data_IF_321750360165
#
_entry.id   IF_321750360165
#
_cell.length_a   1.000
_cell.length_b   1.000
_cell.length_c   1.000
_cell.angle_alpha   90.00
_cell.angle_beta   90.00
_cell.angle_gamma   90.00
#
_symmetry.space_group_name_H-M   'P 1'
#
loop_
_entity.id
_entity.type
_entity.pdbx_description
1 polymer ?
#
# COMPACT_ATOMS: atom_id res chain seq x y z
N UNK A 1 27.76 1.65 -66.33
CA UNK A 1 26.23 2.55 -66.24
C UNK A 1 25.01 1.17 -66.26
N UNK A 2 25.20 0.23 -67.10
CA UNK A 2 24.29 -0.58 -66.73
C UNK A 2 23.61 -1.24 -65.82
N UNK A 3 24.94 -1.42 -64.50
CA UNK A 3 24.92 -2.32 -63.40
C UNK A 3 24.13 -1.30 -62.66
N UNK A 4 24.16 0.20 -62.33
CA UNK A 4 23.75 0.71 -61.40
C UNK A 4 21.91 1.22 -61.97
N UNK A 5 21.92 1.09 -63.50
CA UNK A 5 20.26 1.06 -63.87
C UNK A 5 19.69 -0.11 -63.57
N UNK A 6 20.42 -1.30 -63.46
CA UNK A 6 20.00 -2.67 -62.94
C UNK A 6 19.25 -2.87 -61.02
N UNK A 7 20.19 -2.33 -60.72
CA UNK A 7 20.46 -2.31 -59.44
C UNK A 7 19.29 -1.24 -59.42
N UNK A 8 19.30 0.43 -59.57
CA UNK A 8 18.73 0.73 -59.06
C UNK A 8 16.97 0.50 -59.57
N UNK A 9 16.80 -0.08 -60.92
CA UNK A 9 15.42 -1.13 -61.18
C UNK A 9 14.89 -1.86 -60.47
N UNK A 10 15.81 -2.88 -59.67
CA UNK A 10 15.55 -3.62 -58.98
C UNK A 10 14.84 -2.88 -57.27
N UNK A 11 16.27 -1.96 -57.03
CA UNK A 11 15.24 -1.53 -55.59
C UNK A 11 14.01 -0.53 -56.00
N UNK A 12 13.90 -0.24 -56.81
CA UNK A 12 12.32 0.55 -57.18
C UNK A 12 11.47 -0.55 -57.38
N UNK A 13 11.70 -1.73 -58.11
CA UNK A 13 10.40 -2.51 -57.76
C UNK A 13 10.17 -3.02 -56.79
N UNK A 14 11.35 -3.44 -55.51
CA UNK A 14 10.91 -4.06 -54.64
C UNK A 14 10.47 -3.04 -53.33
N UNK A 15 10.68 -1.68 -53.68
CA UNK A 15 10.32 -0.48 -52.72
C UNK A 15 8.50 -0.55 -52.91
N UNK A 16 8.22 -0.73 -54.35
CA UNK A 16 6.92 -0.42 -55.16
C UNK A 16 5.99 -1.87 -55.04
N UNK A 17 6.69 -2.84 -54.63
CA UNK A 17 5.72 -3.76 -54.04
C UNK A 17 5.56 -3.85 -52.68
N UNK A 18 6.24 -3.44 -51.78
CA UNK A 18 6.54 -3.26 -50.50
C UNK A 18 5.03 -2.40 -50.02
N UNK A 19 5.62 -1.22 -51.27
CA UNK A 19 4.18 -0.40 -50.55
C UNK A 19 2.87 -0.67 -50.76
N UNK A 20 2.95 -1.76 -52.68
CA UNK A 20 1.75 -2.24 -52.88
C UNK A 20 1.00 -3.11 -51.41
N UNK A 21 1.65 -3.74 -50.88
CA UNK A 21 1.68 -4.67 -49.56
C UNK A 21 1.25 -3.77 -48.44
N UNK A 22 1.81 -2.81 -47.88
CA UNK A 22 1.44 -2.12 -47.07
C UNK A 22 0.14 -1.41 -47.41
N UNK A 23 0.07 -1.06 -48.44
CA UNK A 23 -1.11 -0.30 -48.56
C UNK A 23 -2.69 -1.30 -48.73
N UNK A 24 -1.95 -2.72 -49.22
CA UNK A 24 -3.20 -3.50 -49.39
C UNK A 24 -3.77 -3.69 -47.68
N UNK A 25 -2.71 -4.24 -47.07
CA UNK A 25 -2.59 -4.65 -45.55
C UNK A 25 -3.26 -3.22 -45.18
N UNK A 26 -3.35 -2.41 -45.00
CA UNK A 26 -3.85 -1.00 -44.44
C UNK A 26 -5.09 -0.71 -44.59
N UNK A 27 -5.41 -1.12 -45.68
CA UNK A 27 -7.17 -1.69 -46.42
C UNK A 27 -7.71 -2.04 -45.61
N UNK A 28 -6.95 -3.37 -45.72
CA UNK A 28 -8.17 -4.66 -45.35
C UNK A 28 -7.88 -4.64 -44.03
N UNK A 29 -6.82 -4.47 -42.73
CA UNK A 29 -6.55 -4.30 -41.58
C UNK A 29 -6.94 -2.94 -41.27
N UNK A 30 -7.54 -2.15 -41.86
CA UNK A 30 -7.71 -0.91 -40.85
C UNK A 30 -9.16 -1.21 -40.29
N UNK A 31 -8.67 -0.91 -38.71
CA UNK A 31 -9.71 -0.77 -37.59
C UNK A 31 -10.39 0.65 -37.80
N UNK A 32 -11.72 0.64 -37.85
CA UNK A 32 -11.77 2.19 -37.04
C UNK A 32 -11.91 2.30 -35.82
N UNK A 33 -11.31 3.22 -35.88
CA UNK A 33 -11.26 3.50 -33.83
C UNK A 33 -12.09 5.01 -33.84
N UNK A 34 -12.68 5.01 -33.13
CA UNK A 34 -13.60 6.30 -32.44
C UNK A 34 -12.31 7.54 -32.08
N UNK A 35 -13.11 8.47 -32.60
CA UNK A 35 -12.07 9.87 -32.43
C UNK A 35 -12.42 10.42 -31.49
N UNK A 36 -13.35 9.97 -30.58
CA UNK A 36 -13.98 10.57 -29.20
C UNK A 36 -12.72 9.31 -28.32
N UNK A 37 -12.13 8.32 -28.55
CA UNK A 37 -11.18 8.03 -27.94
C UNK A 37 -9.96 8.58 -27.52
N UNK A 38 -9.37 9.72 -28.15
CA UNK A 38 -8.45 10.06 -28.31
C UNK A 38 -8.27 11.07 -27.68
N UNK A 39 -9.85 11.90 -27.79
CA UNK A 39 -9.98 13.02 -26.82
C UNK A 39 -10.44 12.90 -25.22
N UNK A 40 -11.05 11.82 -25.29
CA UNK A 40 -11.13 11.34 -23.28
C UNK A 40 -9.84 10.90 -22.84
N UNK A 41 -9.02 10.05 -23.66
CA UNK A 41 -7.36 9.98 -23.66
C UNK A 41 -6.17 11.31 -22.90
N UNK A 42 -6.93 12.23 -23.93
CA UNK A 42 -6.19 13.63 -23.71
C UNK A 42 -6.69 14.30 -22.57
N UNK A 43 -7.81 14.08 -21.92
CA UNK A 43 -8.54 14.53 -20.74
C UNK A 43 -7.73 13.97 -19.54
N UNK A 44 -7.65 12.45 -19.48
CA UNK A 44 -6.83 11.41 -18.26
C UNK A 44 -5.52 12.11 -18.35
N UNK A 45 -5.36 11.38 -16.69
CA UNK A 45 -3.60 11.84 -16.11
C UNK A 45 -2.73 11.01 -17.02
N UNK A 46 -2.88 10.41 -17.85
CA UNK A 46 -2.01 9.37 -18.62
C UNK A 46 -1.09 8.28 -17.98
N UNK A 47 -1.45 8.30 -16.50
CA UNK A 47 -0.25 7.70 -15.17
C UNK A 47 -0.48 6.26 -15.31
N UNK A 48 -1.87 5.37 -15.96
CA UNK A 48 -1.64 4.04 -16.57
C UNK A 48 -1.71 3.16 -15.47
N UNK A 49 -2.18 3.73 -14.16
CA UNK A 49 -2.18 3.44 -12.75
C UNK A 49 -3.07 2.28 -12.75
N UNK A 50 -3.82 1.96 -13.23
CA UNK A 50 -4.93 0.46 -12.75
C UNK A 50 -5.69 0.57 -11.91
N UNK A 51 -5.77 2.25 -11.13
CA UNK A 51 -6.85 1.98 -10.03
C UNK A 51 -8.59 1.94 -10.18
N UNK A 52 -8.23 2.41 -11.44
CA UNK A 52 -9.74 2.53 -12.09
C UNK A 52 -10.44 0.72 -12.40
N UNK A 53 -9.66 -0.41 -12.55
CA UNK A 53 -9.97 -1.71 -13.02
C UNK A 53 -9.53 -1.81 -14.58
N UNK A 54 -8.78 -0.68 -15.29
CA UNK A 54 -8.35 -0.99 -16.52
C UNK A 54 -6.99 -0.70 -16.76
N UNK A 55 -6.56 -1.65 -17.67
CA UNK A 55 -5.21 -1.70 -17.93
C UNK A 55 -4.17 -0.43 -17.94
N UNK A 56 -4.91 0.59 -18.27
CA UNK A 56 -4.37 1.75 -18.98
C UNK A 56 -5.30 2.81 -18.96
N UNK A 57 -5.02 4.27 -19.56
CA UNK A 57 -5.72 5.37 -19.57
C UNK A 57 -6.32 5.10 -20.93
N UNK A 58 -5.93 4.76 -21.80
CA UNK A 58 -6.20 4.42 -23.30
C UNK A 58 -7.58 3.37 -23.34
N UNK A 59 -7.56 1.94 -22.76
CA UNK A 59 -8.83 0.84 -22.36
C UNK A 59 -9.61 1.51 -21.04
N UNK A 60 -9.26 2.80 -20.48
CA UNK A 60 -10.26 3.20 -20.07
C UNK A 60 -10.79 4.17 -21.25
N UNK A 61 -10.78 5.30 -21.57
CA UNK A 61 -10.86 5.70 -22.61
C UNK A 61 -12.08 4.79 -23.59
N UNK A 62 -11.87 3.50 -24.14
CA UNK A 62 -12.24 3.26 -25.05
C UNK A 62 -13.30 2.16 -24.19
N UNK A 63 -13.64 1.90 -23.07
CA UNK A 63 -14.77 1.24 -22.25
C UNK A 63 -15.75 2.76 -21.93
N UNK A 64 -15.16 3.79 -21.66
CA UNK A 64 -15.96 5.41 -21.42
C UNK A 64 -16.36 5.00 -22.90
N UNK A 65 -16.28 5.59 -23.82
CA UNK A 65 -16.96 6.08 -25.20
C UNK A 65 -17.93 5.16 -25.93
N UNK A 66 -17.40 3.45 -24.97
CA UNK A 66 -18.71 2.30 -25.15
C UNK A 66 -19.41 2.25 -24.05
N UNK A 67 -19.64 3.61 -23.00
CA UNK A 67 -20.84 3.36 -21.87
C UNK A 67 -20.51 2.54 -21.21
N UNK A 68 -19.31 1.52 -21.30
CA UNK A 68 -19.18 0.22 -19.95
C UNK A 68 -18.83 1.00 -18.86
N UNK A 69 -18.04 2.41 -18.44
CA UNK A 69 -17.20 2.75 -17.07
C UNK A 69 -17.47 4.57 -17.67
N UNK A 70 -18.25 4.83 -16.17
CA UNK A 70 -18.39 6.00 -16.12
C UNK A 70 -17.42 7.04 -16.03
N UNK A 71 -17.24 8.11 -16.22
CA UNK A 71 -16.25 9.21 -16.09
C UNK A 71 -15.00 9.01 -14.69
N UNK A 72 -15.80 9.18 -13.89
CA UNK A 72 -15.88 9.40 -12.51
C UNK A 72 -15.22 8.14 -12.00
N UNK A 73 -15.50 7.13 -12.80
CA UNK A 73 -14.18 5.80 -12.29
C UNK A 73 -12.72 5.82 -11.72
N UNK A 74 -12.33 7.35 -12.68
CA UNK A 74 -11.03 7.37 -12.55
C UNK A 74 -10.63 8.40 -11.68
N UNK A 75 -10.50 7.72 -10.17
CA UNK A 75 -10.46 8.96 -9.23
C UNK A 75 -9.08 9.71 -8.74
N UNK A 76 -8.17 9.33 -10.32
CA UNK A 76 -6.85 10.32 -10.02
C UNK A 76 -7.24 11.35 -10.59
N UNK A 77 -8.19 11.61 -12.10
CA UNK A 77 -8.44 12.64 -12.65
C UNK A 77 -8.87 13.50 -11.80
N UNK A 78 -8.64 14.83 -12.33
CA UNK A 78 -9.18 16.37 -11.55
C UNK A 78 -10.69 16.22 -12.05
N UNK A 79 -11.47 16.98 -11.14
CA UNK A 79 -13.08 16.93 -11.37
C UNK A 79 -13.40 17.39 -12.36
N UNK A 80 -12.80 18.75 -12.80
CA UNK A 80 -13.24 19.47 -14.04
C UNK A 80 -12.91 18.48 -15.12
N UNK A 81 -11.81 17.56 -15.51
CA UNK A 81 -11.97 16.90 -16.61
C UNK A 81 -12.96 16.03 -16.45
N UNK A 82 -13.32 15.45 -15.41
CA UNK A 82 -14.32 14.32 -15.21
C UNK A 82 -15.91 14.95 -15.94
N UNK A 83 -15.78 15.86 -15.66
CA UNK A 83 -16.82 17.08 -15.83
C UNK A 83 -16.95 17.22 -17.44
N UNK A 84 -15.84 17.46 -17.86
CA UNK A 84 -15.43 17.70 -19.33
C UNK A 84 -15.34 16.20 -19.86
N UNK A 85 -15.40 15.06 -19.66
CA UNK A 85 -15.56 13.56 -20.42
C UNK A 85 -16.73 13.31 -19.95
N UNK A 86 -17.44 13.57 -19.09
CA UNK A 86 -19.23 13.09 -19.39
C UNK A 86 -20.19 14.38 -19.73
N UNK A 87 -19.52 15.66 -20.07
CA UNK A 87 -19.97 16.13 -21.32
C UNK A 87 -19.94 15.65 -22.57
N UNK A 88 -18.72 15.56 -23.18
CA UNK A 88 -18.20 15.09 -24.49
C UNK A 88 -19.19 13.35 -24.87
N UNK A 89 -19.26 12.90 -23.13
CA UNK A 89 -19.99 11.72 -24.19
C UNK A 89 -21.58 11.75 -23.79
N UNK A 90 -21.95 12.74 -23.49
CA UNK A 90 -23.27 12.96 -22.96
C UNK A 90 -23.82 11.83 -21.94
N UNK A 91 -22.76 11.40 -20.57
CA UNK A 91 -23.18 10.68 -19.69
C UNK A 91 -23.36 11.52 -18.64
N UNK A 92 -23.31 10.65 -17.29
CA UNK A 92 -23.24 11.18 -15.98
C UNK A 92 -21.89 10.70 -15.76
N UNK A 93 -21.35 12.10 -15.27
CA UNK A 93 -20.49 12.11 -14.74
C UNK A 93 -19.68 10.68 -13.89
N UNK A 94 -20.47 10.10 -12.98
CA UNK A 94 -20.44 9.23 -12.29
C UNK A 94 -19.42 9.28 -10.73
N UNK A 95 -18.99 8.89 -10.33
CA UNK A 95 -18.15 8.55 -9.27
C UNK A 95 -17.82 7.83 -8.11
N UNK A 96 -16.68 7.43 -7.68
CA UNK A 96 -16.18 6.53 -7.03
C UNK A 96 -15.74 7.82 -6.19
N UNK A 97 -15.24 7.55 -4.61
CA UNK A 97 -14.31 8.70 -3.72
C UNK A 97 -13.03 8.40 -4.03
N UNK A 98 -12.23 8.52 -3.79
CA UNK A 98 -11.01 8.27 -4.10
C UNK A 98 -10.26 7.30 -2.99
N UNK A 99 -9.62 6.49 -3.74
CA UNK A 99 -8.77 5.65 -2.49
C UNK A 99 -7.78 5.81 -2.62
N UNK A 100 -7.61 5.49 -1.22
CA UNK A 100 -5.70 5.83 -0.93
C UNK A 100 -5.24 4.36 0.10
N UNK A 101 -3.91 3.75 -0.41
CA UNK A 101 -3.46 2.92 0.53
C UNK A 101 -3.61 3.75 2.03
N UNK A 102 -3.62 2.73 3.29
CA UNK A 102 -3.58 2.94 4.21
C UNK A 102 -2.82 1.86 5.12
N UNK A 103 -1.85 2.23 5.90
CA UNK A 103 -1.14 1.15 6.75
C UNK A 103 -1.72 0.83 8.05
N UNK A 104 -1.59 -0.50 8.61
CA UNK A 104 -1.98 -1.08 9.38
C UNK A 104 -0.87 -1.42 10.96
N UNK A 105 -0.17 -0.27 10.75
CA UNK A 105 0.74 -0.55 11.37
C UNK A 105 1.79 0.93 12.27
N UNK A 106 1.51 0.99 13.42
CA UNK A 106 2.06 2.13 13.75
C UNK A 106 3.56 1.76 14.98
N UNK A 107 3.87 0.91 14.41
CA UNK A 107 5.22 0.25 15.49
C UNK A 107 6.12 0.36 14.78
N UNK A 108 7.27 1.71 15.07
CA UNK A 108 8.31 1.88 14.11
C UNK A 108 9.07 1.64 15.07
N UNK A 109 10.29 1.67 15.26
CA UNK A 109 12.18 1.33 15.94
C UNK A 109 11.95 1.81 17.18
N UNK A 110 11.36 3.09 17.30
CA UNK A 110 11.65 3.79 18.36
C UNK A 110 10.05 3.57 19.60
N UNK A 111 9.11 2.37 18.94
CA UNK A 111 8.24 1.82 20.08
C UNK A 111 7.91 0.28 19.72
N UNK A 112 9.07 -0.19 18.58
CA UNK A 112 8.58 -1.64 18.39
C UNK A 112 10.07 -2.68 19.30
N UNK A 113 9.82 -3.38 19.99
CA UNK A 113 10.87 -3.99 20.24
C UNK A 113 11.74 -4.74 19.40
N UNK A 114 12.95 -5.01 19.50
CA UNK A 114 14.15 -5.82 18.42
C UNK A 114 14.56 -6.88 19.09
N UNK A 115 14.50 -8.28 18.87
CA UNK A 115 14.65 -9.22 19.24
C UNK A 115 16.21 -9.56 18.79
N UNK A 116 16.41 -9.52 17.66
CA UNK A 116 17.89 -9.29 16.74
C UNK A 116 17.89 -8.09 15.71
N UNK A 117 19.41 -7.65 15.61
CA UNK A 117 19.39 -7.17 14.17
C UNK A 117 19.72 -7.80 13.06
N UNK A 118 18.67 -7.14 12.00
CA UNK A 118 18.60 -7.89 10.71
C UNK A 118 19.78 -7.35 10.07
N UNK A 119 20.89 -7.89 9.61
CA UNK A 119 21.93 -7.82 8.67
C UNK A 119 21.97 -8.24 7.38
N UNK A 120 20.90 -8.80 6.92
CA UNK A 120 20.85 -9.28 5.17
C UNK A 120 20.74 -8.16 4.19
N UNK A 121 19.93 -8.47 3.07
CA UNK A 121 19.48 -7.92 2.10
C UNK A 121 18.60 -7.15 2.52
N UNK A 122 18.34 -5.77 2.11
CA UNK A 122 17.53 -4.53 2.49
C UNK A 122 16.24 -4.81 1.91
N UNK A 123 15.36 -5.77 2.22
CA UNK A 123 14.19 -5.98 1.64
C UNK A 123 13.59 -6.75 2.48
N UNK A 124 11.90 -6.46 2.99
CA UNK A 124 10.85 -6.85 3.89
C UNK A 124 10.95 -8.18 3.54
N UNK A 125 10.50 -8.97 2.28
CA UNK A 125 10.60 -9.84 1.71
C UNK A 125 11.49 -10.82 1.67
N UNK A 126 13.04 -10.37 1.90
CA UNK A 126 13.52 -11.36 2.54
C UNK A 126 13.83 -11.48 3.96
N UNK A 127 13.75 -10.41 4.50
CA UNK A 127 13.89 -10.70 6.61
C UNK A 127 12.76 -11.41 6.74
N UNK A 128 11.51 -11.30 6.12
CA UNK A 128 10.47 -12.10 6.43
C UNK A 128 10.59 -13.42 6.43
N UNK A 129 11.45 -13.89 5.33
CA UNK A 129 11.75 -15.84 5.67
C UNK A 129 12.89 -15.77 6.47
N UNK A 130 13.53 -14.79 7.34
CA UNK A 130 14.94 -14.98 8.35
C UNK A 130 14.19 -14.72 9.92
N UNK A 131 13.37 -15.35 10.54
CA UNK A 131 12.80 -15.37 11.48
C UNK A 131 11.96 -14.31 11.99
N UNK A 132 11.17 -13.97 10.61
CA UNK A 132 10.31 -12.38 10.74
C UNK A 132 11.24 -11.17 10.89
N UNK A 133 12.59 -11.10 10.11
CA UNK A 133 13.22 -9.62 9.96
C UNK A 133 13.45 -9.24 11.40
N UNK A 134 13.93 -10.30 12.53
CA UNK A 134 14.34 -9.54 14.11
C UNK A 134 12.90 -8.52 14.83
N UNK A 135 11.96 -8.36 14.05
CA UNK A 135 10.95 -7.84 15.45
C UNK A 135 10.20 -8.43 15.92
N UNK A 136 10.16 -7.91 17.17
CA UNK A 136 9.54 -9.05 18.16
C UNK A 136 8.16 -9.06 17.83
N UNK A 137 7.07 -8.25 17.66
CA UNK A 137 5.82 -8.13 16.75
C UNK A 137 5.60 -8.56 15.93
N UNK A 138 5.41 -9.97 15.75
CA UNK A 138 5.55 -10.54 14.57
C UNK A 138 4.47 -10.45 13.10
N UNK A 139 3.29 -9.97 13.54
CA UNK A 139 2.94 -8.63 12.76
C UNK A 139 3.03 -7.07 11.99
N UNK A 140 4.34 -7.07 12.59
CA UNK A 140 4.40 -5.77 12.34
C UNK A 140 5.36 -5.26 11.48
N UNK A 141 5.54 -3.96 10.95
CA UNK A 141 6.33 -3.42 9.85
C UNK A 141 7.44 -3.94 9.77
N UNK A 142 8.66 -4.38 9.06
CA UNK A 142 9.83 -4.60 8.85
C UNK A 142 10.56 -3.40 9.24
N UNK A 143 9.85 -2.27 8.13
CA UNK A 143 10.87 -1.11 7.93
C UNK A 143 11.92 -1.33 7.21
N UNK A 144 12.19 -1.74 6.03
CA UNK A 144 13.02 -2.23 4.77
C UNK A 144 13.02 -1.26 3.49
N UNK A 145 11.63 -0.89 3.63
CA UNK A 145 11.08 0.29 2.31
C UNK A 145 10.60 -0.90 0.81
N UNK A 146 10.28 -1.84 1.05
CA UNK A 146 10.17 -2.48 -0.11
C UNK A 146 8.44 -1.57 -1.20
N UNK A 147 8.14 -1.38 0.05
CA UNK A 147 6.52 -0.50 -0.47
C UNK A 147 7.10 0.86 -1.06
N UNK A 148 7.81 1.37 -0.30
CA UNK A 148 8.56 2.69 -1.36
C UNK A 148 8.93 2.38 -2.22
N UNK A 149 10.12 1.48 -2.78
CA UNK A 149 10.81 1.27 -3.94
C UNK A 149 9.68 0.55 -4.85
N UNK A 150 8.35 0.13 -4.50
CA UNK A 150 7.49 -0.67 -5.39
C UNK A 150 6.07 0.61 -5.74
N UNK A 151 6.07 1.97 -4.97
CA UNK A 151 5.71 2.96 -5.23
C UNK A 151 6.31 3.79 -6.69
N UNK A 152 5.56 3.75 -8.09
CA UNK A 152 6.02 4.50 -8.81
C UNK A 152 5.64 6.16 -8.87
N UNK A 153 4.71 6.70 -7.99
CA UNK A 153 3.87 7.43 -7.75
C UNK A 153 4.67 8.51 -6.68
N UNK A 154 5.98 7.99 -6.54
CA UNK A 154 6.48 8.76 -5.22
C UNK A 154 5.47 9.28 -3.87
N UNK A 155 4.70 8.51 -3.89
CA UNK A 155 3.24 8.70 -2.78
C UNK A 155 3.77 8.24 -1.46
N UNK A 156 4.77 7.27 -1.48
CA UNK A 156 5.14 6.63 0.18
C UNK A 156 6.81 7.03 0.22
N UNK A 157 7.13 7.48 1.54
CA UNK A 157 8.15 7.91 1.61
C UNK A 157 8.53 7.14 3.18
N UNK A 158 9.70 6.94 3.53
CA UNK A 158 9.80 6.05 4.83
C UNK A 158 10.04 7.40 5.87
N UNK A 159 9.55 7.13 7.03
CA UNK A 159 10.27 8.42 7.86
C UNK A 159 11.30 8.04 9.15
N UNK A 160 11.75 8.86 9.90
CA UNK A 160 13.07 8.37 10.48
C UNK A 160 12.80 7.55 11.67
N UNK A 161 11.71 6.89 12.05
CA UNK A 161 11.16 5.62 12.50
C UNK A 161 11.12 4.17 11.82
N UNK A 162 11.54 4.39 10.49
CA UNK A 162 11.71 3.19 9.69
C UNK A 162 10.05 2.70 9.47
N UNK A 163 9.34 3.62 9.52
CA UNK A 163 7.58 3.49 9.36
C UNK A 163 7.23 3.94 7.60
N UNK A 164 6.29 3.31 7.06
CA UNK A 164 5.96 3.84 5.68
C UNK A 164 5.15 4.75 5.68
N UNK A 165 5.01 6.51 5.25
CA UNK A 165 3.95 7.09 5.52
C UNK A 165 3.82 7.52 3.87
N UNK A 166 2.08 7.53 3.86
CA UNK A 166 1.04 7.42 2.52
C UNK A 166 1.11 9.08 2.35
N UNK A 167 1.25 9.63 1.29
CA UNK A 167 1.21 10.96 0.72
C UNK A 167 -0.32 11.19 -0.44
N UNK A 168 -1.00 11.22 0.71
CA UNK A 168 -2.78 10.56 -0.10
C UNK A 168 -2.97 11.18 -1.26
N UNK A 169 -2.18 12.74 -1.50
CA UNK A 169 -2.42 13.39 -2.74
C UNK A 169 -1.66 13.11 -3.91
N UNK A 170 -0.63 12.46 -3.45
CA UNK A 170 -0.22 11.60 -4.93
C UNK A 170 -0.25 9.78 -4.75
N UNK A 171 -0.92 9.50 -4.00
CA UNK A 171 -1.50 8.38 -3.84
C UNK A 171 -2.59 8.06 -5.05
N UNK A 172 -2.56 7.09 -6.01
CA UNK A 172 -3.39 6.68 -6.93
C UNK A 172 -4.07 5.45 -6.46
N UNK A 173 -3.64 4.88 -5.68
CA UNK A 173 -4.37 3.97 -4.97
C UNK A 173 -4.26 2.63 -5.87
N UNK A 174 -2.66 2.75 -7.04
CA UNK A 174 -2.64 1.21 -7.93
C UNK A 174 -2.48 0.23 -7.49
N UNK A 175 -2.43 -0.57 -6.13
CA UNK A 175 -2.27 -1.75 -5.02
C UNK A 175 -0.68 -2.07 -5.31
N UNK A 176 0.41 -1.50 -5.59
CA UNK A 176 1.48 -1.88 -5.62
C UNK A 176 2.66 -2.24 -4.55
N UNK A 177 2.29 -1.27 -3.04
CA UNK A 177 2.65 -1.11 -1.72
C UNK A 177 1.97 -2.53 -1.24
N UNK A 178 0.43 -2.69 -1.75
CA UNK A 178 -0.66 -4.20 -1.14
C UNK A 178 0.84 -5.26 -1.05
N UNK A 179 1.11 -5.34 -2.43
CA UNK A 179 1.66 -6.59 -2.92
C UNK A 179 2.79 -7.02 -2.23
N UNK A 180 3.20 -5.36 -2.86
CA UNK A 180 4.84 -5.76 -2.24
C UNK A 180 4.98 -6.02 -0.85
N UNK A 181 4.06 -5.96 0.27
CA UNK A 181 4.04 -5.85 1.69
C UNK A 181 4.24 -7.41 2.24
N UNK A 182 5.11 -8.05 2.74
CA UNK A 182 5.16 -9.30 2.89
C UNK A 182 4.07 -9.90 4.29
N UNK A 183 3.92 -8.30 5.00
CA UNK A 183 3.40 -8.46 6.22
C UNK A 183 1.52 -8.40 6.03
N UNK A 184 1.08 -7.96 5.09
CA UNK A 184 0.37 -7.64 4.72
C UNK A 184 -0.46 -6.10 5.03
N UNK A 185 0.17 -5.65 5.44
CA UNK A 185 -0.09 -4.18 6.18
C UNK A 185 -0.99 -2.90 5.80
N UNK A 186 -0.68 -2.74 4.14
CA UNK A 186 -1.24 -2.47 3.23
C UNK A 186 -2.66 -2.60 3.13
N UNK A 187 -4.05 -1.62 3.13
CA UNK A 187 -5.07 -2.22 2.37
C UNK A 187 -5.60 -0.70 1.77
N UNK A 188 -6.36 -1.15 0.41
CA UNK A 188 -7.02 0.00 -0.16
C UNK A 188 -7.78 0.80 0.41
N UNK A 189 -8.37 1.87 1.21
CA UNK A 189 -9.50 2.64 1.34
C UNK A 189 -9.94 3.82 0.94
N UNK A 190 -11.18 3.96 0.94
CA UNK A 190 -11.59 5.69 0.57
C UNK A 190 -10.99 6.76 1.21
N UNK A 191 -10.93 7.67 1.08
CA UNK A 191 -10.28 9.01 2.25
C UNK A 191 -11.34 9.25 3.06
N UNK A 192 -12.83 8.72 3.09
CA UNK A 192 -13.74 9.37 3.87
C UNK A 192 -13.45 8.30 4.95
N UNK A 193 -12.82 7.24 5.03
CA UNK A 193 -12.53 6.41 6.28
C UNK A 193 -11.62 6.99 7.33
N UNK A 194 -12.00 7.73 8.24
CA UNK A 194 -11.12 8.45 9.16
C UNK A 194 -10.91 7.54 10.06
N UNK A 195 -11.63 6.81 10.93
CA UNK A 195 -10.96 6.27 11.84
C UNK A 195 -10.69 4.67 11.31
N UNK A 196 -8.80 4.62 11.84
CA UNK A 196 -8.01 4.10 11.49
C UNK A 196 -7.37 2.86 12.68
N UNK A 197 -7.44 1.95 12.63
CA UNK A 197 -6.81 0.76 13.46
C UNK A 197 -5.59 0.43 12.85
N UNK A 198 -4.13 1.58 13.85
CA UNK A 198 -2.84 1.51 13.33
C UNK A 198 -2.59 0.29 13.22
N UNK A 199 -3.14 -0.76 14.07
CA UNK A 199 -2.17 -2.60 14.29
C UNK A 199 -2.79 -3.81 13.96
N UNK A 200 -1.95 -4.72 13.12
CA UNK A 200 -2.48 -5.82 13.02
C UNK A 200 -2.01 -7.17 14.05
N UNK A 201 -1.33 -6.63 15.55
CA UNK A 201 -0.96 -7.57 16.44
C UNK A 201 -2.47 -8.46 16.88
N UNK A 202 -2.34 -9.80 17.15
CA UNK A 202 -3.22 -10.36 17.56
C UNK A 202 -3.44 -11.02 18.87
N UNK A 203 -2.35 -10.81 19.74
CA UNK A 203 -1.75 -10.60 21.07
C UNK A 203 -2.84 -9.61 22.22
N UNK A 204 -2.55 -10.41 23.41
CA UNK A 204 -3.60 -9.27 23.83
C UNK A 204 -2.88 -8.68 24.69
N UNK A 205 -3.79 -7.76 25.50
CA UNK A 205 -3.06 -7.14 26.95
C UNK A 205 -1.72 -6.87 27.27
N UNK A 206 -1.17 -6.81 28.38
CA UNK A 206 0.68 -7.18 28.30
C UNK A 206 1.13 -7.69 27.40
N UNK A 207 0.97 -8.51 26.91
CA UNK A 207 1.70 -9.75 25.64
C UNK A 207 1.86 -8.62 24.31
N UNK A 208 0.55 -7.89 24.04
CA UNK A 208 0.79 -7.23 22.84
C UNK A 208 1.54 -5.39 23.28
N UNK A 209 1.64 -5.00 24.44
CA UNK A 209 2.26 -4.14 24.78
C UNK A 209 3.70 -4.15 25.31
N UNK A 210 4.29 -5.57 24.96
CA UNK A 210 5.41 -5.80 25.93
C UNK A 210 6.16 -5.69 24.44
N UNK A 211 5.65 -6.17 23.32
CA UNK A 211 6.37 -6.64 21.96
C UNK A 211 6.19 -5.28 20.89
N UNK A 212 5.16 -4.15 21.58
CA UNK A 212 4.63 -2.35 20.82
C UNK A 212 4.46 -2.05 21.98
N UNK A 213 4.75 -0.72 22.16
CA UNK A 213 3.81 -0.05 23.46
C UNK A 213 2.71 0.90 22.43
N UNK A 214 2.38 0.92 21.50
CA UNK A 214 1.51 1.08 20.75
C UNK A 214 0.48 0.10 19.77
N UNK A 215 0.75 -0.92 20.22
CA UNK A 215 -0.34 -2.08 19.89
C UNK A 215 -1.57 -1.99 20.69
N UNK A 216 -2.21 -2.63 19.46
CA UNK A 216 -3.53 -2.70 20.19
C UNK A 216 -4.04 -3.65 21.26
N UNK A 217 -4.30 -3.47 22.50
CA UNK A 217 -4.47 -4.20 23.60
C UNK A 217 -5.41 -5.10 23.61
N UNK A 218 -6.51 -4.72 22.92
CA UNK A 218 -7.65 -5.69 22.82
C UNK A 218 -8.54 -4.99 23.84
N UNK A 219 -8.46 -3.88 24.74
CA UNK A 219 -9.01 -3.26 25.72
C UNK A 219 -10.76 -3.13 25.81
N UNK A 220 -11.15 -3.18 24.52
CA UNK A 220 -12.64 -2.63 24.55
C UNK A 220 -12.75 -1.72 24.80
N UNK A 221 -12.02 -0.53 25.04
CA UNK A 221 -12.66 1.28 25.17
C UNK A 221 -13.34 1.45 24.03
N UNK A 222 -12.58 1.40 22.97
CA UNK A 222 -13.26 2.15 21.83
C UNK A 222 -14.71 1.61 20.98
N UNK A 223 -14.66 -0.21 21.67
CA UNK A 223 -15.84 -0.54 21.31
C UNK A 223 -17.12 0.00 22.08
N UNK A 224 -16.62 -0.11 23.24
CA UNK A 224 -17.86 1.07 24.20
C UNK A 224 -18.26 2.71 24.00
N UNK A 225 -16.97 3.17 23.59
CA UNK A 225 -17.33 4.67 22.97
C UNK A 225 -17.82 4.52 21.48
N UNK A 226 -18.15 3.67 20.44
CA UNK A 226 -18.18 3.67 19.62
C UNK A 226 -19.64 3.58 19.68
N UNK A 227 -20.54 3.97 18.01
CA UNK A 227 -21.61 3.41 17.74
C UNK A 227 -22.25 1.99 17.85
N UNK A 228 -22.84 1.73 18.13
CA UNK A 228 -23.63 0.01 18.26
C UNK A 228 -22.81 -0.64 16.64
N UNK A 229 -21.63 -1.23 16.57
CA UNK A 229 -21.39 -2.43 16.24
C UNK A 229 -20.37 -1.60 15.12
N UNK A 230 -19.87 -0.48 14.98
CA UNK A 230 -19.01 0.44 14.65
C UNK A 230 -17.50 -0.35 14.20
N UNK A 231 -17.20 -0.74 15.57
CA UNK A 231 -16.11 -1.12 16.10
C UNK A 231 -16.78 -2.94 16.79
N UNK A 232 -15.97 -3.50 17.03
CA UNK A 232 -15.44 -4.63 17.58
C UNK A 232 -14.49 -5.36 17.89
N UNK A 233 -13.99 -6.17 18.88
CA UNK A 233 -12.78 -6.75 18.93
C UNK A 233 -13.07 -8.38 18.40
N UNK A 234 -11.96 -8.39 17.73
CA UNK A 234 -12.28 -9.38 17.30
C UNK A 234 -11.05 -10.23 16.96
N UNK A 235 -10.20 -11.57 17.87
CA UNK A 235 -9.25 -12.48 17.29
C UNK A 235 -8.21 -11.37 18.61
N UNK A 236 -8.58 -10.49 19.59
CA UNK A 236 -7.28 -9.22 20.02
C UNK A 236 -7.12 -8.24 19.56
N UNK A 237 -7.81 -7.70 18.37
CA UNK A 237 -7.80 -6.72 17.97
C UNK A 237 -8.77 -5.40 17.49
N UNK A 238 -9.15 -4.83 17.50
CA UNK A 238 -10.22 -3.47 17.30
C UNK A 238 -10.40 -3.90 15.45
N UNK A 239 -11.21 -4.10 15.06
CA UNK A 239 -12.21 -4.32 14.10
C UNK A 239 -12.86 -2.87 13.34
N UNK A 240 -12.82 -2.28 12.23
CA UNK A 240 -13.81 -1.11 12.16
C UNK A 240 -14.75 -1.68 11.20
N UNK A 241 -15.98 -1.42 11.08
CA UNK A 241 -17.13 -1.80 9.89
C UNK A 241 -16.84 -0.77 9.68
N UNK A 242 -16.63 -0.62 8.38
CA UNK A 242 -16.69 0.51 7.50
C UNK A 242 -17.99 0.12 6.61
N UNK A 243 -19.05 -0.73 6.39
CA UNK A 243 -20.41 -0.48 6.12
C UNK A 243 -21.15 0.57 6.96
N UNK A 244 -20.47 0.78 8.18
CA UNK A 244 -21.26 2.07 9.18
C UNK A 244 -20.30 3.06 9.05
N UNK A 245 -19.54 3.59 7.89
CA UNK A 245 -18.69 4.41 8.01
C UNK A 245 -19.05 5.70 8.59
N UNK A 246 -20.64 5.95 8.02
CA UNK A 246 -21.33 7.29 8.18
C UNK A 246 -21.39 7.60 9.67
N UNK A 247 -20.95 6.95 10.61
CA UNK A 247 -21.64 7.14 12.31
C UNK A 247 -20.27 7.07 12.71
N UNK A 248 -19.12 6.77 12.02
CA UNK A 248 -17.63 7.05 12.53
C UNK A 248 -17.42 8.23 13.18
N UNK A 249 -16.91 8.92 14.49
CA UNK A 249 -16.49 9.93 15.03
C UNK A 249 -15.15 9.75 15.50
N UNK A 250 -14.80 10.42 16.13
CA UNK A 250 -12.82 10.85 16.71
C UNK A 250 -13.40 10.09 18.21
N UNK A 251 -14.52 10.07 18.99
CA UNK A 251 -14.68 9.68 19.96
C UNK A 251 -13.98 8.31 20.81
N UNK A 252 -14.09 7.31 19.98
CA UNK A 252 -13.65 5.84 20.07
C UNK A 252 -11.71 6.26 20.34
N UNK A 253 -11.39 6.87 19.66
CA UNK A 253 -9.47 7.40 19.69
C UNK A 253 -9.66 7.81 21.04
N UNK A 254 -10.60 8.58 21.69
CA UNK A 254 -9.94 9.66 23.21
C UNK A 254 -9.47 8.72 24.01
N UNK A 255 -9.66 7.47 24.27
CA UNK A 255 -9.70 6.52 25.91
C UNK A 255 -8.30 5.41 24.85
N UNK A 256 -8.29 5.66 24.18
CA UNK A 256 -7.54 4.32 23.42
C UNK A 256 -5.98 4.40 24.42
N UNK A 257 -5.48 3.73 24.99
CA UNK A 257 -4.18 4.37 26.07
C UNK A 257 -3.06 3.75 25.02
N UNK A 258 -2.92 3.00 24.05
CA UNK A 258 -1.72 3.23 23.32
C UNK A 258 -2.06 3.56 21.89
N UNK A 259 -3.24 4.46 21.70
CA UNK A 259 -2.93 5.30 20.39
C UNK A 259 -3.15 4.46 19.30
N UNK A 260 -3.47 2.90 19.35
CA UNK A 260 -3.72 2.41 17.99
C UNK A 260 -4.72 2.64 17.41
N UNK A 261 -5.50 3.13 18.16
CA UNK A 261 -7.05 3.43 17.12
C UNK A 261 -6.62 5.09 16.76
N UNK A 262 -6.32 5.36 15.95
CA UNK A 262 -6.66 6.73 15.18
C UNK A 262 -7.29 7.70 14.53
N UNK A 263 -7.90 8.58 14.66
CA UNK A 263 -8.70 9.35 13.94
C UNK A 263 -7.77 10.42 12.58
N UNK A 264 -8.52 10.17 11.47
CA UNK A 264 -7.39 10.65 10.31
C UNK A 264 -7.98 11.76 9.89
N UNK A 265 -7.06 13.27 10.02
CA UNK A 265 -7.55 14.47 9.91
C UNK A 265 -7.29 14.95 8.75
N UNK A 266 -7.84 15.57 8.02
CA UNK A 266 -7.60 16.36 6.33
C UNK A 266 -6.35 16.90 6.43
N UNK A 267 -6.36 17.88 7.42
CA UNK A 267 -5.03 18.84 7.49
C UNK A 267 -4.05 18.46 8.24
N UNK A 268 -4.36 17.80 9.42
CA UNK A 268 -3.18 17.43 11.05
C UNK A 268 -2.99 16.00 10.34
N UNK A 269 -3.77 15.21 9.54
CA UNK A 269 -3.16 13.41 8.96
C UNK A 269 -3.95 13.08 10.61
N UNK A 270 -3.19 11.51 11.03
CA UNK A 270 -3.12 10.79 11.75
C UNK A 270 -2.48 11.83 13.21
N UNK A 271 -4.46 11.83 14.18
CA UNK A 271 -4.65 11.81 15.17
C UNK A 271 -4.86 10.77 16.47
N UNK A 272 -3.84 10.82 17.17
CA UNK A 272 -4.36 10.33 18.48
C UNK A 272 -5.18 10.59 19.66
N UNK A 273 -5.89 10.17 20.58
CA UNK A 273 -6.31 10.51 21.36
C UNK A 273 -5.98 10.72 22.47
N UNK A 274 -6.65 11.84 23.62
CA UNK A 274 -6.19 12.30 24.59
C UNK A 274 -5.31 11.47 25.94
N UNK A 275 -5.86 9.99 25.76
CA UNK A 275 -5.46 9.42 26.61
C UNK A 275 -4.16 8.57 26.18
N UNK A 276 -3.92 8.51 25.15
CA UNK A 276 -2.74 8.05 24.55
C UNK A 276 -1.19 8.84 24.87
N UNK A 277 -0.77 7.29 25.12
CA UNK A 277 0.77 7.39 25.49
C UNK A 277 1.83 7.95 24.76
N UNK A 278 2.16 9.47 25.18
CA UNK A 278 2.86 9.99 24.84
C UNK A 278 4.11 9.34 24.64
N UNK A 279 4.92 9.37 23.14
CA UNK A 279 5.95 8.96 23.08
C UNK A 279 7.13 9.66 22.65
N UNK A 280 7.92 10.11 23.56
CA UNK A 280 8.78 11.17 23.68
C UNK A 280 10.29 10.92 22.47
N UNK A 281 10.98 9.01 22.70
CA UNK A 281 11.59 8.73 22.48
C UNK A 281 12.20 8.88 20.84
N UNK A 282 12.84 9.08 20.15
CA UNK A 282 13.12 9.32 18.79
C UNK A 282 14.28 8.31 18.32
N UNK A 283 14.96 7.75 19.36
CA UNK A 283 16.20 6.88 19.43
C UNK A 283 15.15 5.49 19.21
N UNK A 284 15.94 4.42 18.23
CA UNK A 284 15.46 2.59 18.10
C UNK A 284 15.28 2.63 19.58
N UNK A 285 14.44 1.41 19.70
CA UNK A 285 14.82 0.70 21.64
C UNK A 285 15.84 0.02 21.11
N UNK A 286 16.90 -0.26 21.78
CA UNK A 286 17.41 -1.30 21.99
C UNK A 286 17.46 -2.60 21.69
N UNK A 287 18.30 -3.44 21.06
CA UNK A 287 18.12 -4.89 20.46
C UNK A 287 18.60 -5.63 21.89
N UNK A 288 17.36 -6.41 22.13
CA UNK A 288 17.24 -7.45 23.29
C UNK A 288 18.54 -8.24 22.89
N UNK A 289 19.42 -8.58 23.61
CA UNK A 289 20.29 -9.15 23.48
C UNK A 289 19.64 -10.62 24.10
N UNK A 290 19.06 -11.53 23.42
CA UNK A 290 18.84 -12.65 23.94
C UNK A 290 19.70 -13.28 25.28
N UNK A 291 19.64 -13.57 26.50
CA UNK A 291 20.74 -14.28 27.45
C UNK A 291 20.15 -15.69 27.00
N UNK A 292 20.61 -15.86 26.01
CA UNK A 292 21.06 -18.08 25.91
C UNK A 292 20.99 -18.07 27.71
N UNK A 293 19.77 -19.41 28.08
CA UNK A 293 20.51 -19.77 29.14
C UNK A 293 21.83 -20.50 29.24
N UNK A 294 22.43 -20.08 30.06
CA UNK A 294 24.01 -20.00 30.23
C UNK A 294 23.41 -21.63 30.70
N UNK A 295 23.90 -22.88 29.60
CA UNK A 295 24.08 -24.33 29.75
C UNK A 295 24.50 -24.27 30.89
N UNK A 296 24.22 -24.51 32.06
CA UNK A 296 25.15 -24.68 33.16
C UNK A 296 26.15 -26.12 33.13
N UNK A 297 27.78 -25.25 32.80
CA UNK A 297 28.05 -26.39 32.34
C UNK A 297 28.71 -27.46 33.11
N UNK A 298 28.02 -28.85 31.99
CA UNK A 298 27.65 -29.97 32.62
C UNK A 298 29.35 -30.38 34.17
N UNK A 299 28.60 -30.66 34.90
CA UNK A 299 29.77 -30.69 36.12
C UNK A 299 31.12 -31.46 35.50
N UNK A 300 32.45 -31.29 35.56
CA UNK A 300 33.51 -32.05 35.34
C UNK A 300 33.28 -33.17 36.35
N UNK A 301 32.54 -34.27 35.64
CA UNK A 301 33.11 -35.70 36.48
C UNK A 301 34.12 -36.08 36.66
N UNK A 302 34.78 -35.57 37.65
CA UNK A 302 35.98 -36.36 38.34
C UNK A 302 36.16 -37.80 38.29
N UNK A 303 36.99 -38.03 37.19
CA UNK A 303 37.26 -39.77 36.88
C UNK A 303 37.95 -40.03 38.44
N UNK A 304 36.87 -40.85 39.39
CA UNK A 304 38.32 -41.82 40.61
C UNK A 304 39.27 -42.01 40.11
N UNK A 305 40.76 -42.27 40.54
CA UNK A 305 41.69 -42.30 40.18
C UNK A 305 42.04 -43.71 39.97
N UNK A 306 42.88 -44.06 39.02
CA UNK A 306 43.51 -45.14 38.86
C UNK A 306 44.13 -45.39 40.20
N UNK A 307 44.74 -46.61 40.95
CA UNK A 307 45.44 -47.23 41.96
C UNK A 307 45.73 -48.47 40.95
N UNK A 308 47.36 -48.69 41.04
CA UNK A 308 48.28 -49.36 40.79
C UNK A 308 48.29 -50.00 39.73
#
# INVERSE_FOLDING_TARGET
MTEYLIAGGMMAAIGVILAAILAFADKKLYVYEDPRIDEVESLLPKANCGACGTPGCRSFAEKAVNGEIAPGKCTVNSPENIVLIAELLQVDAGGDEKRVARLACAGGENVARQRVEYTGMESCRAAALVSGGGKGCTWGCLGLGDCERACTFNAIGMNAHSLPVVNEVRCTACGDCVEACPKSLFSLHPVSHRLWVACRNLLNGEAAEAECEVACTACGRCEADAPAGLIKIVNNLAVVDYSKNKLATAAPTQRCPTGAILWIDEIKGPTKGLDAKKITRKTPLPVEEARLPVLASAGQSSRPGARE
#
